data_IF_178050446354
#
_entry.id   IF_178050446354
#
_cell.length_a   1.000
_cell.length_b   1.000
_cell.length_c   1.000
_cell.angle_alpha   90.00
_cell.angle_beta   90.00
_cell.angle_gamma   90.00
#
_symmetry.space_group_name_H-M   'P 1'
#
loop_
_entity.id
_entity.type
_entity.pdbx_description
1 polymer ?
#
# COMPACT_ATOMS: atom_id res chain seq x y z
N UNK A 1 -4.97 46.18 -27.78
CA UNK A 1 -3.92 45.35 -27.64
C UNK A 1 -4.06 44.74 -26.00
N UNK A 2 -4.24 45.82 -25.21
CA UNK A 2 -4.24 45.27 -23.92
C UNK A 2 -5.03 44.35 -23.04
N UNK A 3 -6.17 44.44 -23.48
CA UNK A 3 -7.07 43.49 -23.25
C UNK A 3 -6.65 41.97 -23.92
N UNK A 4 -6.11 41.18 -25.04
CA UNK A 4 -5.62 39.97 -25.31
C UNK A 4 -4.84 39.92 -24.38
N UNK A 5 -3.65 40.93 -23.97
CA UNK A 5 -2.85 40.28 -22.72
C UNK A 5 -3.25 39.70 -22.04
N UNK A 6 -4.25 40.37 -20.88
CA UNK A 6 -4.91 40.17 -19.69
C UNK A 6 -6.03 39.04 -19.48
N UNK A 7 -6.07 38.74 -20.52
CA UNK A 7 -7.21 37.56 -20.90
C UNK A 7 -6.11 36.31 -21.05
N UNK A 8 -5.02 36.16 -21.56
CA UNK A 8 -3.93 35.39 -21.95
C UNK A 8 -3.63 34.69 -20.60
N UNK A 9 -2.99 35.96 -19.87
CA UNK A 9 -2.70 36.12 -18.24
C UNK A 9 -3.56 34.91 -17.68
N UNK A 10 -5.25 35.48 -17.51
CA UNK A 10 -5.96 35.00 -16.92
C UNK A 10 -6.01 33.80 -17.06
N UNK A 11 -6.31 32.74 -18.71
CA UNK A 11 -6.28 31.67 -18.58
C UNK A 11 -5.34 30.68 -18.80
N UNK A 12 -3.82 31.30 -18.97
CA UNK A 12 -2.44 30.75 -18.00
C UNK A 12 -2.75 30.45 -16.68
N UNK A 13 -2.90 31.18 -15.53
CA UNK A 13 -3.06 30.93 -14.23
C UNK A 13 -4.29 30.22 -14.18
N UNK A 14 -5.38 30.26 -14.35
CA UNK A 14 -6.62 28.77 -14.76
C UNK A 14 -5.78 27.39 -15.05
N UNK A 15 -5.09 27.24 -16.01
CA UNK A 15 -4.19 26.22 -16.09
C UNK A 15 -3.43 25.56 -15.05
N UNK A 16 -2.62 26.89 -14.24
CA UNK A 16 -1.87 26.05 -13.45
C UNK A 16 -2.37 25.80 -12.12
N UNK A 17 -4.13 26.06 -11.62
CA UNK A 17 -4.51 25.97 -10.74
C UNK A 17 -4.99 24.46 -10.64
N UNK A 18 -5.40 24.04 -12.09
CA UNK A 18 -5.85 22.98 -12.23
C UNK A 18 -5.26 20.98 -12.30
N UNK A 19 -4.05 21.61 -11.42
CA UNK A 19 -3.16 20.32 -11.64
C UNK A 19 -3.12 19.85 -9.99
N UNK A 20 -3.29 20.75 -9.42
CA UNK A 20 -3.57 20.09 -7.74
C UNK A 20 -4.14 19.24 -7.39
N UNK A 21 -4.66 18.03 -8.01
CA UNK A 21 -5.54 17.13 -7.41
C UNK A 21 -4.70 16.34 -6.52
N UNK A 22 -3.62 16.73 -5.81
CA UNK A 22 -3.28 16.36 -4.28
C UNK A 22 -4.34 15.30 -3.96
N UNK A 23 -3.97 13.75 -4.07
CA UNK A 23 -5.24 13.04 -3.86
C UNK A 23 -4.34 12.85 -2.69
N UNK A 24 -5.42 13.31 -1.73
CA UNK A 24 -5.35 13.20 -0.12
C UNK A 24 -5.57 11.55 -0.07
N UNK A 25 -4.69 10.69 -0.57
CA UNK A 25 -5.14 9.22 0.10
C UNK A 25 -5.20 9.23 1.35
N UNK A 26 -6.37 9.62 1.74
CA UNK A 26 -7.20 9.51 3.37
C UNK A 26 -6.73 8.39 3.51
N UNK A 27 -5.99 7.91 4.52
CA UNK A 27 -4.99 7.09 5.29
C UNK A 27 -6.43 6.25 6.15
N UNK A 28 -7.29 5.78 5.34
CA UNK A 28 -8.35 4.88 5.55
C UNK A 28 -7.41 3.69 5.77
N UNK A 29 -6.99 3.04 6.92
CA UNK A 29 -6.60 1.61 6.86
C UNK A 29 -6.93 0.78 5.67
N UNK A 30 -5.75 0.26 5.35
CA UNK A 30 -6.05 -0.65 4.28
C UNK A 30 -5.93 -1.59 4.38
N UNK A 31 -7.64 -1.86 4.45
CA UNK A 31 -8.15 -3.33 5.09
C UNK A 31 -7.94 -4.52 3.35
N UNK A 32 -7.68 -5.48 3.61
CA UNK A 32 -7.89 -6.92 2.43
C UNK A 32 -9.28 -7.04 2.22
N UNK A 33 -9.92 -6.75 1.46
CA UNK A 33 -10.99 -7.50 0.92
C UNK A 33 -10.82 -9.31 0.97
N UNK A 34 -11.98 -10.17 0.64
CA UNK A 34 -11.85 -11.62 0.88
C UNK A 34 -11.35 -12.16 -0.51
N UNK A 35 -11.46 -11.17 -1.88
CA UNK A 35 -10.66 -11.29 -3.03
C UNK A 35 -9.45 -10.90 -2.99
N UNK A 36 -9.16 -9.90 -2.20
CA UNK A 36 -7.40 -9.98 -2.56
C UNK A 36 -6.76 -10.69 -1.97
N UNK A 37 -6.71 -11.84 -1.23
CA UNK A 37 -6.10 -12.33 -0.98
C UNK A 37 -5.38 -13.91 -2.30
N UNK A 38 -4.32 -13.07 -1.65
CA UNK A 38 -3.52 -14.50 -2.94
C UNK A 38 -3.03 -15.62 -1.81
N UNK A 39 -3.63 -16.47 -3.06
CA UNK A 39 -4.21 -17.80 -3.02
C UNK A 39 -2.41 -19.05 -3.02
N UNK A 40 -1.62 -18.43 -3.84
CA UNK A 40 -0.71 -19.12 -4.02
C UNK A 40 0.38 -19.10 -2.87
N UNK A 41 1.82 -19.97 -3.04
CA UNK A 41 2.60 -19.98 -2.22
C UNK A 41 3.65 -18.57 -2.43
N UNK A 42 4.46 -17.79 -1.95
CA UNK A 42 5.36 -16.72 -2.36
C UNK A 42 6.92 -17.48 -2.05
N UNK A 43 7.59 -17.57 -2.67
CA UNK A 43 9.18 -17.53 -2.61
C UNK A 43 9.31 -16.98 -1.55
N UNK A 44 9.82 -17.46 -0.50
CA UNK A 44 10.53 -16.26 0.89
C UNK A 44 11.50 -15.41 0.38
N UNK A 45 12.18 -16.02 -0.71
CA UNK A 45 13.74 -14.92 -1.02
C UNK A 45 12.85 -13.81 -2.31
N UNK A 46 11.84 -13.88 -2.19
CA UNK A 46 10.93 -12.67 -2.97
C UNK A 46 10.10 -11.80 -1.63
N UNK A 47 9.61 -12.19 -0.21
CA UNK A 47 9.44 -11.84 0.93
C UNK A 47 10.87 -10.47 1.33
N UNK A 48 9.94 -9.36 1.51
CA UNK A 48 10.84 -8.56 2.05
C UNK A 48 10.90 -7.97 3.29
N UNK A 49 9.57 -8.38 3.79
CA UNK A 49 9.06 -8.34 5.15
C UNK A 49 7.40 -8.35 5.14
N UNK A 50 7.08 -8.66 6.32
CA UNK A 50 5.86 -8.28 6.53
C UNK A 50 4.88 -6.81 7.34
N UNK A 51 3.33 -7.02 7.29
CA UNK A 51 2.87 -5.87 8.31
C UNK A 51 1.21 -6.17 8.34
N UNK A 52 1.01 -6.59 9.89
CA UNK A 52 -0.29 -6.76 10.45
C UNK A 52 -1.40 -5.90 9.68
N UNK A 53 -2.29 -6.43 9.37
CA UNK A 53 -3.92 -5.63 9.41
C UNK A 53 -4.06 -4.92 10.36
N UNK A 54 -4.73 -3.42 10.65
CA UNK A 54 -5.03 -3.36 11.68
C UNK A 54 -6.42 -3.94 12.27
N UNK A 55 -6.50 -3.80 13.78
CA UNK A 55 -7.37 -4.90 13.66
C UNK A 55 -8.96 -5.11 13.90
N UNK A 56 -9.43 -2.91 13.41
CA UNK A 56 -10.72 -3.15 12.70
C UNK A 56 -10.79 -3.44 11.58
N UNK A 57 -10.23 -4.09 10.82
CA UNK A 57 -10.29 -4.90 9.41
C UNK A 57 -11.09 -5.88 9.74
N UNK A 58 -12.32 -5.97 9.03
CA UNK A 58 -13.40 -7.36 9.37
C UNK A 58 -13.15 -8.57 8.98
N UNK A 59 -11.65 -8.76 8.08
CA UNK A 59 -10.62 -9.92 8.13
C UNK A 59 -9.41 -9.88 8.62
N UNK A 60 -8.84 -10.98 9.21
CA UNK A 60 -7.50 -10.64 9.39
C UNK A 60 -6.59 -11.35 8.61
N UNK A 61 -5.29 -10.00 8.20
CA UNK A 61 -5.17 -10.17 7.02
C UNK A 61 -3.33 -10.15 7.51
N UNK A 62 -2.73 -10.20 6.85
CA UNK A 62 -0.98 -9.68 6.57
C UNK A 62 -0.96 -9.23 5.40
N UNK A 63 -0.37 -8.33 5.10
CA UNK A 63 0.33 -7.30 4.31
C UNK A 63 1.70 -8.13 3.85
N UNK A 64 2.27 -8.88 3.17
CA UNK A 64 3.42 -9.33 2.35
C UNK A 64 4.10 -8.32 1.76
N UNK A 65 5.59 -7.66 2.09
CA UNK A 65 5.81 -6.91 0.84
C UNK A 65 6.81 -7.82 0.33
N UNK A 66 6.91 -7.46 -0.82
CA UNK A 66 7.32 -7.92 -2.36
C UNK A 66 8.14 -6.39 -2.89
N UNK A 67 9.06 -6.96 -3.93
CA UNK A 67 9.73 -5.79 -4.50
C UNK A 67 8.82 -5.43 -5.48
N UNK A 68 7.78 -5.76 -6.00
CA UNK A 68 6.64 -5.20 -7.22
C UNK A 68 5.23 -5.09 -6.13
N UNK A 69 5.40 -4.61 -4.95
CA UNK A 69 4.63 -4.23 -3.94
C UNK A 69 3.92 -5.00 -3.10
N UNK A 70 2.95 -5.03 -2.36
CA UNK A 70 1.98 -5.70 -1.02
C UNK A 70 1.49 -6.88 -1.81
N UNK A 71 0.97 -7.83 -0.87
CA UNK A 71 -0.32 -8.24 -1.37
C UNK A 71 -0.97 -8.91 0.04
N UNK A 72 -1.90 -8.82 -0.12
CA UNK A 72 -2.43 -9.32 1.45
C UNK A 72 -2.44 -11.27 1.33
N UNK A 73 -2.07 -11.58 2.37
CA UNK A 73 -1.79 -13.37 2.82
C UNK A 73 -2.48 -13.59 4.08
N UNK A 74 -3.31 -14.50 3.90
CA UNK A 74 -3.84 -15.35 5.09
C UNK A 74 -3.03 -15.92 6.19
N UNK A 75 -3.19 -15.43 7.67
CA UNK A 75 -1.78 -15.52 8.24
C UNK A 75 -1.68 -17.09 8.98
N UNK A 76 -3.10 -17.83 8.64
CA UNK A 76 -3.44 -19.15 8.60
C UNK A 76 -2.64 -19.85 7.57
N UNK A 77 -2.21 -19.61 6.56
CA UNK A 77 -1.80 -20.27 5.83
C UNK A 77 -0.44 -21.03 6.33
N UNK A 78 0.15 -22.17 5.99
CA UNK A 78 0.74 -23.12 6.38
C UNK A 78 2.22 -22.41 5.84
N UNK A 79 2.31 -22.31 4.90
CA UNK A 79 3.83 -21.50 3.97
C UNK A 79 3.94 -20.29 4.78
N UNK A 80 3.28 -19.69 5.48
CA UNK A 80 3.23 -18.71 6.13
C UNK A 80 4.14 -18.97 7.45
N UNK A 81 3.27 -19.22 8.24
CA UNK A 81 3.31 -19.93 9.03
C UNK A 81 5.09 -20.36 9.60
N UNK A 82 5.32 -20.77 8.18
CA UNK A 82 6.58 -21.84 8.00
C UNK A 82 7.74 -20.71 8.19
N UNK A 83 7.13 -19.84 7.59
CA UNK A 83 8.30 -18.34 7.08
C UNK A 83 8.34 -17.78 8.28
N UNK A 84 7.28 -17.25 9.28
CA UNK A 84 7.24 -16.47 10.30
C UNK A 84 8.19 -17.35 11.35
N UNK A 85 8.04 -18.66 11.42
CA UNK A 85 9.07 -19.75 12.47
C UNK A 85 10.40 -19.49 11.99
N UNK A 86 10.72 -19.64 10.75
CA UNK A 86 12.20 -19.58 10.41
C UNK A 86 12.74 -17.76 10.45
N UNK A 87 11.57 -16.74 10.60
CA UNK A 87 12.13 -15.50 11.00
C UNK A 87 12.15 -15.62 12.53
N UNK A 88 11.43 -15.85 13.20
CA UNK A 88 11.57 -15.42 14.98
C UNK A 88 13.04 -16.42 15.08
N UNK A 89 13.77 -16.91 14.72
CA UNK A 89 15.46 -16.89 14.74
C UNK A 89 15.72 -15.34 15.32
N UNK A 90 17.03 -15.47 15.94
CA UNK A 90 16.44 -14.14 17.11
C UNK A 90 17.29 -12.52 15.74
N UNK A 91 16.35 -12.04 15.19
CA UNK A 91 16.87 -10.37 14.70
C UNK A 91 15.52 -9.99 14.50
N UNK A 92 14.63 -10.15 16.16
CA UNK A 92 13.64 -8.97 16.46
C UNK A 92 14.17 -8.00 17.59
N UNK A 93 14.74 -7.34 17.27
CA UNK A 93 14.83 -5.95 17.50
C UNK A 93 14.29 -4.93 16.53
N UNK A 94 13.10 -4.37 16.72
CA UNK A 94 12.79 -2.76 16.00
C UNK A 94 11.51 -2.40 16.80
N UNK A 95 11.71 -2.09 17.86
CA UNK A 95 11.48 -0.67 18.52
C UNK A 95 9.93 -0.06 17.96
#
# INVERSE_FOLDING_TARGET
>A
MRISLALLILLLAAAWTGSQGMSFRSSTAKCCSKEMFYHGKIPERRILGYLETPSTCTHRAVFVKLQKGMVCVDPKKKWFQEYLRRQKEPNSTST
#
